data_IF_715181635181
#
_entry.id   IF_715181635181
#
_cell.length_a   1.000
_cell.length_b   1.000
_cell.length_c   1.000
_cell.angle_alpha   90.00
_cell.angle_beta   90.00
_cell.angle_gamma   90.00
#
_symmetry.space_group_name_H-M   'P 1'
#
loop_
_entity.id
_entity.type
_entity.pdbx_description
1 polymer ?
#
# COMPACT_ATOMS: atom_id res chain seq x y z
N UNK A 1 -12.19 10.96 36.16
CA UNK A 1 -12.07 12.09 34.78
C UNK A 1 -13.34 11.85 34.11
N UNK A 2 -13.45 13.16 33.03
CA UNK A 2 -14.53 13.47 32.81
C UNK A 2 -14.22 12.51 31.10
N UNK A 3 -15.33 11.49 31.01
CA UNK A 3 -14.67 10.65 29.38
C UNK A 3 -14.90 11.30 28.49
N UNK A 4 -13.99 11.76 27.40
CA UNK A 4 -14.23 11.86 26.29
C UNK A 4 -15.10 12.08 25.26
N UNK A 5 -15.53 10.33 25.46
CA UNK A 5 -15.85 9.78 24.28
C UNK A 5 -15.12 9.29 23.19
N UNK A 6 -13.70 9.20 23.16
CA UNK A 6 -12.78 9.01 21.92
C UNK A 6 -11.99 8.11 21.97
N UNK A 7 -12.10 7.10 21.08
CA UNK A 7 -11.09 6.41 21.02
C UNK A 7 -10.31 6.57 20.10
N UNK A 8 -9.23 6.79 20.16
CA UNK A 8 -7.83 7.05 19.22
C UNK A 8 -7.37 5.31 18.47
N UNK A 9 -7.05 5.87 17.09
CA UNK A 9 -6.74 4.31 16.46
C UNK A 9 -5.72 5.01 15.78
N UNK A 10 -4.47 3.81 16.50
CA UNK A 10 -3.12 3.63 15.74
C UNK A 10 -2.79 2.90 14.91
N UNK A 11 -2.44 3.13 13.45
CA UNK A 11 -2.69 2.13 12.18
C UNK A 11 -1.84 3.01 11.22
N UNK A 12 -1.11 2.25 9.98
CA UNK A 12 -0.63 2.53 9.17
C UNK A 12 -1.58 3.20 8.39
N UNK A 13 -1.66 3.65 7.13
CA UNK A 13 -2.57 4.59 6.09
C UNK A 13 -2.16 3.86 4.72
N UNK A 14 -3.37 4.07 3.41
CA UNK A 14 -3.37 3.73 2.26
C UNK A 14 -3.01 2.16 2.28
N UNK A 15 -1.86 1.86 1.05
CA UNK A 15 -1.99 0.29 0.91
C UNK A 15 -0.34 -0.23 1.86
N UNK A 16 -0.19 -0.58 2.34
CA UNK A 16 1.64 -1.09 3.28
C UNK A 16 1.83 -2.78 2.89
N UNK A 17 2.76 -2.58 2.61
CA UNK A 17 3.50 -4.30 2.05
C UNK A 17 4.02 -4.82 3.54
N UNK A 18 3.25 -5.80 4.13
CA UNK A 18 3.74 -6.95 4.80
C UNK A 18 5.11 -7.53 4.46
N UNK A 19 5.88 -7.36 4.87
CA UNK A 19 7.36 -7.72 4.84
C UNK A 19 7.64 -8.78 4.89
N UNK A 20 6.57 -9.53 6.06
CA UNK A 20 6.86 -10.75 6.09
C UNK A 20 6.74 -11.75 5.50
N UNK A 21 5.22 -11.21 5.01
CA UNK A 21 4.34 -12.64 3.76
C UNK A 21 4.41 -11.51 2.49
N UNK A 22 4.91 -10.93 1.84
CA UNK A 22 4.76 -9.96 1.05
C UNK A 22 3.74 -9.19 0.44
N UNK A 23 2.36 -9.49 1.03
CA UNK A 23 1.08 -8.75 1.14
C UNK A 23 1.01 -7.95 1.05
N UNK A 24 -0.06 -6.96 0.37
CA UNK A 24 -0.29 -6.01 0.39
C UNK A 24 -1.65 -5.92 0.77
N UNK A 25 -1.58 -5.07 2.24
CA UNK A 25 -2.69 -4.71 2.99
C UNK A 25 -3.22 -3.61 2.84
N UNK A 26 -4.59 -3.43 2.46
CA UNK A 26 -4.94 -2.02 2.52
C UNK A 26 -5.84 -1.63 3.97
N UNK A 27 -5.04 -0.88 4.32
CA UNK A 27 -5.28 -0.33 5.35
C UNK A 27 -6.38 0.63 6.13
N UNK A 28 -6.83 1.58 4.46
CA UNK A 28 -7.68 2.05 4.58
C UNK A 28 -8.95 1.94 4.84
N UNK A 29 -8.82 0.34 3.90
CA UNK A 29 -10.47 -0.22 3.57
C UNK A 29 -10.42 -0.89 4.55
N UNK A 30 -9.79 -1.36 5.77
CA UNK A 30 -9.68 -1.77 7.34
C UNK A 30 -10.25 -0.95 7.98
N UNK A 31 -9.94 0.22 7.94
CA UNK A 31 -10.07 1.46 8.84
C UNK A 31 -11.85 1.89 8.50
N UNK A 32 -12.19 1.98 7.41
CA UNK A 32 -13.26 2.58 7.10
C UNK A 32 -14.40 1.36 6.88
N UNK A 33 -14.23 -0.17 6.98
CA UNK A 33 -15.23 -1.25 6.60
C UNK A 33 -15.34 -1.95 7.55
N UNK A 34 -14.58 -1.57 8.61
CA UNK A 34 -14.85 -2.53 10.16
C UNK A 34 -14.01 -1.74 11.80
N UNK A 35 -12.95 -0.84 11.40
CA UNK A 35 -12.72 -0.50 12.96
C UNK A 35 -13.39 0.87 12.85
N UNK A 36 -13.82 1.90 12.00
CA UNK A 36 -14.12 2.80 12.51
C UNK A 36 -16.00 2.59 12.74
N UNK A 37 -16.05 2.10 11.53
CA UNK A 37 -17.80 1.60 12.08
C UNK A 37 -18.21 0.95 13.71
N UNK A 38 -17.62 -0.11 13.94
CA UNK A 38 -17.51 -0.64 15.01
C UNK A 38 -17.46 0.22 16.36
N UNK A 39 -16.04 1.42 16.07
CA UNK A 39 -15.92 2.57 17.22
C UNK A 39 -17.29 3.24 17.29
N UNK A 40 -17.20 3.95 16.58
CA UNK A 40 -18.68 4.16 16.33
C UNK A 40 -20.51 3.89 16.71
N UNK A 41 -20.45 2.71 16.51
CA UNK A 41 -21.71 1.89 16.85
C UNK A 41 -21.59 2.03 18.50
N UNK A 42 -20.59 1.85 19.11
CA UNK A 42 -20.35 1.66 20.12
C UNK A 42 -20.09 2.58 21.29
N UNK A 43 -20.79 3.40 20.66
CA UNK A 43 -20.96 5.26 20.90
C UNK A 43 -19.43 5.55 21.11
N UNK A 44 -18.36 5.89 20.80
CA UNK A 44 -17.22 6.69 20.71
C UNK A 44 -16.71 7.44 19.58
N UNK A 45 -16.51 8.25 19.96
CA UNK A 45 -16.24 9.65 18.72
C UNK A 45 -14.38 8.77 17.90
N UNK A 46 -14.26 8.61 16.46
CA UNK A 46 -13.71 7.63 15.93
C UNK A 46 -12.60 8.54 15.62
N UNK A 47 -11.21 9.04 15.97
CA UNK A 47 -10.22 9.46 15.15
C UNK A 47 -9.00 8.37 14.99
N UNK A 48 -8.59 8.56 13.93
CA UNK A 48 -7.43 7.56 13.36
C UNK A 48 -6.10 9.40 13.43
N UNK A 49 -4.80 8.63 13.33
CA UNK A 49 -4.07 9.49 13.52
C UNK A 49 -3.85 10.83 12.37
N UNK A 50 -3.66 9.82 11.25
CA UNK A 50 -3.80 10.94 9.97
C UNK A 50 -4.99 12.00 10.05
N UNK A 51 -5.91 11.89 10.64
CA UNK A 51 -7.14 12.54 10.26
C UNK A 51 -6.51 13.75 11.18
N UNK A 52 -5.81 13.63 12.10
CA UNK A 52 -5.52 14.95 12.98
C UNK A 52 -5.35 16.27 12.09
N UNK A 53 -5.39 17.00 12.10
CA UNK A 53 -5.21 18.52 11.58
C UNK A 53 -3.72 19.01 12.68
N UNK A 54 -2.46 18.99 11.86
CA UNK A 54 -1.30 19.69 12.26
C UNK A 54 -1.21 20.96 12.23
N UNK A 55 -0.08 20.84 13.78
CA UNK A 55 -0.07 22.17 13.35
C UNK A 55 1.69 22.11 13.38
N UNK A 56 2.47 23.46 13.32
CA UNK A 56 3.96 23.60 13.01
C UNK A 56 4.78 22.20 13.87
N UNK A 57 3.91 22.42 14.98
CA UNK A 57 4.60 21.44 15.80
C UNK A 57 4.24 19.92 15.61
N UNK A 58 4.72 18.62 14.91
CA UNK A 58 3.73 17.90 14.71
C UNK A 58 3.25 16.81 15.95
N UNK A 59 4.18 16.67 16.86
CA UNK A 59 3.69 15.42 17.84
C UNK A 59 2.98 15.83 18.71
N UNK A 60 2.26 17.01 19.33
CA UNK A 60 2.00 17.56 20.13
C UNK A 60 0.51 17.06 20.39
N UNK A 61 -0.17 17.45 19.20
CA UNK A 61 -2.00 16.60 19.17
C UNK A 61 -1.94 15.00 19.39
N UNK A 62 -0.97 14.47 18.37
CA UNK A 62 -0.87 12.91 19.10
C UNK A 62 -0.75 12.33 20.39
N UNK A 63 0.12 13.13 20.94
CA UNK A 63 0.25 12.90 22.22
C UNK A 63 -0.63 12.86 23.32
N UNK A 64 -1.11 13.98 23.02
CA UNK A 64 -2.71 14.26 24.18
C UNK A 64 -3.59 13.20 23.53
N UNK A 65 -3.88 12.73 22.10
CA UNK A 65 -4.86 11.70 21.82
C UNK A 65 -4.54 10.67 22.49
N UNK A 66 -3.03 10.27 22.74
CA UNK A 66 -2.34 8.88 23.53
C UNK A 66 -2.96 8.75 25.28
N UNK A 67 -2.51 10.66 25.93
CA UNK A 67 -2.80 10.46 26.99
C UNK A 67 -4.25 10.56 27.22
N UNK A 68 -5.21 11.51 26.76
CA UNK A 68 -6.55 11.38 27.21
C UNK A 68 -7.87 10.95 25.99
N UNK A 69 -7.13 9.84 25.34
CA UNK A 69 -8.25 9.17 24.96
C UNK A 69 -9.14 7.82 25.60
N UNK A 70 -9.98 7.43 26.09
CA UNK A 70 -10.51 6.95 26.86
C UNK A 70 -10.48 5.50 26.31
N UNK A 71 -10.03 5.44 25.21
CA UNK A 71 -9.80 4.10 24.04
C UNK A 71 -8.63 4.15 23.17
N UNK A 72 -7.76 3.10 23.24
CA UNK A 72 -6.90 3.52 21.87
C UNK A 72 -6.72 2.08 21.57
N UNK A 73 -7.09 1.67 20.36
CA UNK A 73 -7.18 0.90 18.87
C UNK A 73 -5.96 0.46 18.19
N UNK A 74 -4.48 -0.34 18.95
CA UNK A 74 -3.62 -0.29 17.74
C UNK A 74 -3.35 -1.49 16.92
N UNK A 75 -3.57 -1.36 15.91
CA UNK A 75 -3.59 -2.30 14.72
C UNK A 75 -1.57 -2.77 14.56
N UNK A 76 -1.59 -3.87 14.34
CA UNK A 76 -0.07 -3.93 14.59
C UNK A 76 0.13 -5.47 13.31
N UNK A 77 -0.77 -5.30 12.50
CA UNK A 77 -0.57 -6.18 11.14
C UNK A 77 0.72 -5.97 10.16
N UNK A 78 0.93 -4.70 9.66
CA UNK A 78 2.14 -4.66 8.87
C UNK A 78 3.12 -3.92 9.40
N UNK A 79 3.20 -4.07 11.55
CA UNK A 79 4.44 -3.99 11.85
C UNK A 79 4.59 -2.61 11.80
N UNK A 80 3.59 -1.57 11.50
CA UNK A 80 4.25 -0.13 11.39
C UNK A 80 5.13 0.28 12.57
N UNK A 81 6.49 0.35 12.60
CA UNK A 81 7.25 1.31 13.82
C UNK A 81 6.38 2.42 14.51
N UNK A 82 5.72 3.07 13.42
CA UNK A 82 5.20 4.47 14.42
C UNK A 82 3.35 3.64 14.94
N UNK A 83 3.37 2.82 14.82
CA UNK A 83 2.13 2.63 15.34
C UNK A 83 2.83 1.65 16.82
N UNK A 84 3.76 0.82 17.02
CA UNK A 84 4.44 -0.08 17.64
C UNK A 84 5.23 1.60 18.50
N UNK A 85 5.72 2.07 18.14
CA UNK A 85 6.23 3.48 19.35
C UNK A 85 4.73 3.86 20.09
N UNK A 86 3.56 4.63 19.51
CA UNK A 86 2.73 4.75 20.13
C UNK A 86 1.71 3.86 20.88
N UNK A 87 2.01 2.51 20.67
CA UNK A 87 1.15 1.22 21.83
C UNK A 87 2.50 1.36 22.89
N UNK A 88 3.54 1.46 22.35
CA UNK A 88 4.81 1.60 23.91
C UNK A 88 4.30 2.84 24.53
N UNK A 89 4.37 4.09 24.09
CA UNK A 89 3.53 5.23 24.62
C UNK A 89 2.46 5.50 24.93
N UNK A 90 1.46 4.66 24.89
CA UNK A 90 0.07 3.95 25.40
C UNK A 90 0.39 3.75 26.26
N UNK A 91 1.22 2.34 26.74
CA UNK A 91 1.10 1.34 27.81
C UNK A 91 2.25 1.98 29.24
N UNK A 92 2.85 3.25 28.20
CA UNK A 92 3.70 3.44 29.49
C UNK A 92 2.88 4.76 30.27
N UNK A 93 1.81 5.55 29.82
CA UNK A 93 0.81 6.48 30.04
C UNK A 93 -0.19 5.97 31.01
N UNK A 94 -0.67 4.95 30.70
CA UNK A 94 -1.99 4.59 30.96
C UNK A 94 -1.99 2.58 31.36
N UNK A 95 -2.45 2.51 32.19
CA UNK A 95 -2.75 1.16 33.05
C UNK A 95 -3.17 0.53 32.44
N UNK A 96 -4.47 1.27 31.57
CA UNK A 96 -5.62 0.41 30.76
C UNK A 96 -6.25 0.73 29.47
N UNK A 97 -7.24 0.37 28.71
CA UNK A 97 -8.16 0.94 27.95
C UNK A 97 -7.27 0.76 26.70
N UNK A 98 -6.74 -0.44 26.14
CA UNK A 98 -5.60 -0.26 25.14
C UNK A 98 -6.19 -1.58 24.47
N UNK A 99 -6.67 -1.89 23.27
CA UNK A 99 -7.10 -2.76 22.66
C UNK A 99 -6.06 -3.04 21.33
N UNK A 100 -5.62 -4.14 21.03
CA UNK A 100 -4.61 -4.38 20.03
C UNK A 100 -5.53 -5.53 19.50
N UNK A 101 -5.50 -5.28 17.61
CA UNK A 101 -5.84 -5.30 16.80
C UNK A 101 -4.83 -6.08 15.63
N UNK A 102 -5.10 -7.29 14.76
CA UNK A 102 -4.22 -7.72 13.62
C UNK A 102 -4.92 -8.00 12.55
N UNK A 103 -4.53 -8.80 11.58
CA UNK A 103 -4.68 -9.73 10.44
C UNK A 103 -4.45 -11.00 10.79
N UNK A 104 -4.85 -12.09 10.38
CA UNK A 104 -4.46 -13.33 10.18
C UNK A 104 -3.05 -13.61 10.68
N UNK A 105 -2.26 -13.05 9.47
CA UNK A 105 -0.95 -13.47 8.88
C UNK A 105 0.25 -12.75 10.63
N UNK A 106 -0.54 -11.39 11.32
CA UNK A 106 0.77 -11.34 12.62
C UNK A 106 0.62 -11.97 13.76
N UNK A 107 -0.58 -12.42 13.87
CA UNK A 107 -1.16 -13.53 14.75
C UNK A 107 0.32 -14.55 15.21
N UNK A 108 0.58 -15.45 13.70
CA UNK A 108 1.45 -15.96 13.80
C UNK A 108 2.98 -15.94 14.24
N UNK A 109 3.44 -14.61 14.19
CA UNK A 109 4.73 -14.02 14.48
C UNK A 109 4.82 -12.72 14.78
N UNK A 110 3.64 -12.73 15.76
CA UNK A 110 3.96 -11.64 16.91
C UNK A 110 5.25 -11.96 17.37
N UNK A 111 5.80 -10.28 17.64
CA UNK A 111 7.37 -9.94 18.86
C UNK A 111 6.48 -10.77 20.26
N UNK A 112 7.92 -11.30 20.66
CA UNK A 112 8.31 -11.89 22.29
C UNK A 112 7.35 -10.33 23.10
N UNK A 113 7.49 -9.35 22.70
CA UNK A 113 6.77 -8.56 23.93
C UNK A 113 5.58 -7.74 23.47
N UNK A 114 4.90 -8.50 22.73
CA UNK A 114 3.10 -8.35 22.26
C UNK A 114 2.39 -9.96 22.49
N UNK A 115 3.18 -10.75 22.05
CA UNK A 115 2.59 -12.16 22.44
C UNK A 115 2.21 -12.95 23.19
N UNK A 116 2.31 -12.06 24.45
CA UNK A 116 1.64 -12.32 25.85
C UNK A 116 0.17 -11.32 25.75
N UNK A 117 0.13 -10.46 25.39
CA UNK A 117 -0.96 -9.35 25.02
C UNK A 117 -2.24 -10.28 24.47
N UNK A 118 -3.41 -9.82 25.04
CA UNK A 118 -4.20 -10.41 23.88
C UNK A 118 -4.97 -9.34 22.69
N UNK A 119 -5.31 -10.10 21.58
CA UNK A 119 -4.75 -9.52 20.29
C UNK A 119 -6.08 -10.15 19.80
N UNK A 120 -6.66 -8.89 19.01
CA UNK A 120 -8.23 -9.07 18.14
C UNK A 120 -7.61 -9.45 16.71
N UNK A 121 -8.05 -10.99 16.53
CA UNK A 121 -7.60 -10.75 15.30
C UNK A 121 -8.77 -10.61 14.16
N UNK A 122 -8.58 -10.07 13.30
CA UNK A 122 -10.17 -9.76 11.84
C UNK A 122 -9.57 -10.41 10.94
N UNK A 123 -9.14 -11.33 11.11
CA UNK A 123 -8.87 -12.22 9.57
C UNK A 123 -7.90 -11.38 8.56
N UNK A 124 -8.57 -12.14 7.14
CA UNK A 124 -7.85 -11.37 6.09
C UNK A 124 -8.70 -10.97 5.41
N UNK A 125 -9.76 -9.51 6.21
CA UNK A 125 -10.57 -8.54 5.45
C UNK A 125 -10.00 -7.21 4.82
N UNK A 126 -9.99 -7.34 3.57
CA UNK A 126 -9.95 -6.52 2.09
C UNK A 126 -11.08 -6.30 1.40
N UNK A 127 -10.45 -5.61 0.19
CA UNK A 127 -11.68 -5.20 -0.80
C UNK A 127 -12.29 -6.58 -1.12
N UNK A 128 -12.13 -7.75 -1.09
CA UNK A 128 -12.57 -9.00 -1.96
C UNK A 128 -13.47 -9.52 -0.53
N UNK A 129 -13.73 -9.09 0.68
CA UNK A 129 -14.14 -9.73 1.61
C UNK A 129 -16.12 -9.56 1.48
N UNK A 130 -16.99 -10.62 1.60
CA UNK A 130 -18.23 -10.35 1.80
C UNK A 130 -18.64 -9.21 2.73
N UNK A 131 -19.97 -8.54 2.61
CA UNK A 131 -20.02 -7.66 3.74
C UNK A 131 -20.68 -8.94 4.29
N UNK A 132 -21.22 -9.50 4.63
CA UNK A 132 -21.90 -10.33 6.20
C UNK A 132 -20.61 -10.90 6.75
N UNK A 133 -19.42 -11.31 6.16
CA UNK A 133 -18.72 -11.57 7.35
C UNK A 133 -17.22 -10.01 7.54
N UNK A 134 -17.60 -9.48 6.58
CA UNK A 134 -17.25 -7.78 7.44
C UNK A 134 -17.65 -7.63 8.70
N UNK A 135 -19.31 -7.42 8.46
CA UNK A 135 -20.74 -7.05 9.46
C UNK A 135 -20.68 -8.04 10.75
N UNK A 136 -20.55 -9.55 10.61
CA UNK A 136 -20.07 -10.73 11.65
C UNK A 136 -18.58 -9.41 12.68
N UNK A 137 -17.94 -9.69 11.56
CA UNK A 137 -16.73 -9.39 12.62
C UNK A 137 -16.76 -8.01 13.11
N UNK A 138 -17.44 -7.29 12.37
CA UNK A 138 -17.66 -5.85 13.38
C UNK A 138 -18.49 -5.86 14.54
N UNK A 139 -19.06 -6.80 14.59
CA UNK A 139 -20.13 -6.90 15.67
C UNK A 139 -19.48 -7.48 16.95
N UNK A 140 -18.52 -8.76 16.61
CA UNK A 140 -17.25 -9.19 17.87
C UNK A 140 -16.41 -7.57 17.97
N UNK A 141 -16.10 -7.09 16.95
CA UNK A 141 -15.08 -5.99 17.65
C UNK A 141 -15.81 -4.97 18.43
N UNK A 142 -17.03 -4.28 18.10
CA UNK A 142 -18.07 -3.51 18.70
C UNK A 142 -18.63 -4.34 20.50
N UNK A 143 -18.53 -5.36 20.56
CA UNK A 143 -18.86 -6.21 21.53
C UNK A 143 -17.60 -6.28 22.84
N UNK A 144 -16.44 -6.15 21.99
CA UNK A 144 -14.84 -5.86 22.66
C UNK A 144 -14.80 -4.38 22.96
N UNK A 145 -15.14 -3.53 22.46
CA UNK A 145 -15.06 -2.17 22.76
C UNK A 145 -15.89 -1.98 23.67
N UNK A 146 -17.39 -2.23 23.23
CA UNK A 146 -18.09 -2.31 24.57
C UNK A 146 -17.51 -2.72 26.40
N UNK A 147 -17.10 -4.11 25.94
CA UNK A 147 -16.25 -4.86 27.27
C UNK A 147 -15.39 -4.06 27.90
N UNK A 148 -14.14 -3.41 26.72
CA UNK A 148 -13.32 -2.81 27.51
C UNK A 148 -13.22 -1.37 28.35
N UNK A 149 -14.31 -0.43 27.75
CA UNK A 149 -14.38 0.61 28.05
C UNK A 149 -15.07 0.04 29.30
N UNK A 150 -15.71 -0.69 29.96
CA UNK A 150 -16.43 -0.42 31.47
C UNK A 150 -15.41 -1.70 32.26
N UNK A 151 -14.35 -2.26 31.77
CA UNK A 151 -13.26 -3.38 32.49
C UNK A 151 -11.90 -1.85 32.98
N UNK A 152 -12.09 -2.34 34.46
CA UNK A 152 -11.28 -1.88 35.13
C UNK A 152 -9.63 -2.47 35.48
N UNK A 153 -9.84 -3.59 34.58
CA UNK A 153 -8.40 -4.26 34.47
C UNK A 153 -6.92 -3.99 33.68
N UNK A 154 -6.05 -3.80 34.18
CA UNK A 154 -4.97 -3.53 33.60
C UNK A 154 -4.59 -4.04 32.30
N UNK A 155 -4.54 -4.06 31.40
CA UNK A 155 -3.93 -4.14 30.23
C UNK A 155 -2.25 -3.73 29.84
N UNK A 156 -2.18 -2.94 30.18
CA UNK A 156 -0.91 -2.45 29.96
C UNK A 156 0.48 -3.57 30.94
N UNK A 157 1.47 -4.02 29.72
CA UNK A 157 2.61 -4.71 30.30
C UNK A 157 3.35 -4.04 31.55
N UNK A 158 3.56 -2.88 31.33
CA UNK A 158 4.34 -2.05 31.69
C UNK A 158 3.65 -2.34 33.62
N UNK A 159 2.60 -1.65 34.09
CA UNK A 159 1.43 -1.93 35.05
C UNK A 159 1.62 -3.16 35.77
N UNK A 160 1.05 -4.25 34.41
CA UNK A 160 0.70 -5.28 35.49
C UNK A 160 1.80 -6.36 35.42
N UNK A 161 3.35 -5.97 34.97
CA UNK A 161 4.86 -6.71 35.19
C UNK A 161 5.63 -6.00 36.46
N UNK A 162 5.86 -4.70 36.29
CA UNK A 162 6.31 -4.08 37.11
C UNK A 162 5.39 -3.52 38.50
N UNK A 163 4.06 -3.81 38.43
CA UNK A 163 2.86 -3.65 39.67
C UNK A 163 3.07 -2.53 40.27
N UNK A 164 2.97 -2.34 41.68
CA UNK A 164 2.88 -1.29 42.78
C UNK A 164 4.10 -0.25 42.44
N UNK A 165 5.35 -0.42 42.49
CA UNK A 165 6.24 0.45 42.02
C UNK A 165 6.06 1.51 41.17
N UNK A 166 5.28 1.84 40.34
CA UNK A 166 5.26 2.10 39.34
C UNK A 166 3.58 3.00 39.56
N UNK A 167 3.60 4.44 39.31
CA UNK A 167 2.40 5.33 39.44
C UNK A 167 2.35 5.58 37.59
N UNK A 168 0.68 5.56 36.99
CA UNK A 168 0.71 6.66 36.13
C UNK A 168 0.93 7.87 36.64
N UNK A 169 1.49 8.76 35.31
CA UNK A 169 1.53 10.05 35.14
C UNK A 169 0.82 11.16 35.98
N UNK A 170 0.92 12.27 36.11
CA UNK A 170 -0.36 13.06 37.02
C UNK A 170 -0.51 13.58 35.27
N UNK A 171 -1.71 13.57 34.79
CA UNK A 171 -2.11 13.92 33.29
C UNK A 171 -3.17 15.18 33.35
N UNK A 172 -3.03 16.35 33.43
CA UNK A 172 -3.97 17.56 33.25
C UNK A 172 -5.31 17.14 32.55
N UNK A 173 -6.44 17.61 32.99
CA UNK A 173 -7.80 17.14 31.92
C UNK A 173 -7.64 18.03 31.08
N UNK A 174 -7.76 17.88 29.46
CA UNK A 174 -7.82 18.56 28.28
C UNK A 174 -9.22 17.48 27.87
N UNK A 175 -9.93 18.58 27.39
CA UNK A 175 -11.13 18.51 26.46
C UNK A 175 -10.65 17.86 24.92
N UNK A 176 -10.65 17.16 23.96
CA UNK A 176 -10.28 16.21 23.40
C UNK A 176 -11.50 17.19 21.72
N UNK A 177 -12.39 16.96 22.64
CA UNK A 177 -13.85 17.31 21.89
C UNK A 177 -13.86 18.67 20.93
N UNK A 178 -13.26 19.26 21.73
CA UNK A 178 -13.23 20.56 21.34
C UNK A 178 -11.75 21.17 20.40
N UNK A 179 -11.16 20.48 20.64
CA UNK A 179 -9.69 21.33 19.58
C UNK A 179 -9.56 20.70 18.48
N UNK A 180 -10.31 19.71 17.81
CA UNK A 180 -10.69 18.95 16.56
C UNK A 180 -10.78 20.52 15.57
N UNK A 181 -11.62 21.37 16.23
CA UNK A 181 -12.66 22.59 14.90
C UNK A 181 -10.99 23.70 14.76
N UNK A 182 -10.17 23.61 15.29
CA UNK A 182 -9.09 25.09 15.71
C UNK A 182 -7.96 25.54 14.31
N UNK A 183 -8.15 24.10 13.39
CA UNK A 183 -6.58 24.33 12.33
C UNK A 183 -7.65 24.54 10.76
N UNK A 184 -6.94 25.74 10.60
CA UNK A 184 -7.18 25.95 8.92
C UNK A 184 -6.81 25.09 7.74
N UNK A 185 -5.30 24.10 8.33
CA UNK A 185 -5.12 23.79 7.22
C UNK A 185 -5.94 22.23 7.04
N UNK A 186 -5.40 21.78 5.66
CA UNK A 186 -6.23 20.56 5.28
C UNK A 186 -5.46 19.05 6.57
N UNK A 187 -5.98 18.01 6.81
CA UNK A 187 -5.31 16.93 7.69
C UNK A 187 -4.44 16.29 6.44
N UNK A 188 -3.57 15.06 6.86
CA UNK A 188 -2.86 14.30 6.43
C UNK A 188 -3.93 13.79 5.22
N UNK A 189 -4.85 13.11 5.56
CA UNK A 189 -5.66 12.22 4.92
C UNK A 189 -5.77 13.20 4.10
N UNK A 190 -6.63 14.57 4.38
CA UNK A 190 -7.36 14.96 3.63
C UNK A 190 -5.96 15.31 2.55
N UNK A 191 -5.28 15.65 2.38
CA UNK A 191 -4.08 15.81 1.03
C UNK A 191 -4.24 14.33 0.56
N UNK A 192 -3.65 13.28 1.26
CA UNK A 192 -3.64 12.14 0.72
C UNK A 192 -5.07 11.38 0.03
N UNK A 193 -6.16 12.23 0.37
CA UNK A 193 -7.52 12.18 -0.18
C UNK A 193 -7.40 12.98 -1.84
N UNK A 194 -6.97 14.12 -1.69
CA UNK A 194 -6.88 14.90 -2.78
C UNK A 194 -6.11 14.39 -3.92
N UNK A 195 -4.94 14.13 -3.25
CA UNK A 195 -3.53 13.54 -4.11
C UNK A 195 -4.06 12.66 -4.76
N UNK A 196 -4.59 11.26 -4.32
CA UNK A 196 -5.31 9.96 -5.14
C UNK A 196 -6.23 10.14 -6.05
N UNK A 197 -7.21 11.54 -5.61
CA UNK A 197 -8.26 11.56 -6.47
C UNK A 197 -7.65 12.41 -7.77
N UNK A 198 -6.77 13.12 -7.62
CA UNK A 198 -6.03 13.70 -9.24
C UNK A 198 -5.17 12.59 -9.44
N UNK A 199 -4.56 11.65 -8.84
CA UNK A 199 -4.09 10.66 -9.88
C UNK A 199 -5.02 9.98 -10.65
N UNK A 200 -6.27 9.81 -10.14
CA UNK A 200 -7.20 8.65 -11.07
C UNK A 200 -7.50 9.65 -12.00
N UNK A 201 -7.48 10.94 -11.63
CA UNK A 201 -8.31 11.77 -12.92
C UNK A 201 -7.17 12.30 -13.83
N UNK A 202 -6.18 11.97 -13.93
CA UNK A 202 -4.42 11.89 -14.33
C UNK A 202 -4.57 13.44 -14.68
N UNK A 203 -4.58 13.87 -13.41
CA UNK A 203 -3.91 15.54 -12.67
C UNK A 203 -3.22 15.27 -12.35
N UNK A 204 -1.67 14.65 -12.34
CA UNK A 204 -0.66 14.28 -12.09
C UNK A 204 0.41 15.46 -11.51
N UNK A 205 -0.20 16.84 -11.85
CA UNK A 205 0.31 18.04 -11.36
C UNK A 205 0.25 18.44 -10.06
N UNK A 206 -1.51 18.56 -10.08
CA UNK A 206 -2.10 18.88 -8.53
C UNK A 206 -1.84 17.69 -8.01
N UNK A 207 -1.74 16.32 -7.89
CA UNK A 207 -1.40 15.11 -7.46
C UNK A 207 -0.23 15.22 -7.09
N UNK A 208 0.69 15.77 -7.59
CA UNK A 208 1.96 16.13 -6.96
C UNK A 208 2.43 17.06 -5.60
N UNK A 209 1.22 18.63 -6.16
CA UNK A 209 1.19 18.99 -4.53
C UNK A 209 0.87 18.53 -3.66
N UNK A 210 -0.40 17.77 -3.99
CA UNK A 210 -0.90 17.20 -2.57
C UNK A 210 0.12 16.47 -1.94
N UNK A 211 0.70 15.44 -2.75
CA UNK A 211 1.45 14.84 -1.68
C UNK A 211 2.96 15.27 -1.27
N UNK A 212 3.41 16.63 -2.15
CA UNK A 212 4.91 17.64 -1.98
C UNK A 212 4.12 17.91 -0.21
N UNK A 213 2.80 18.69 0.21
CA UNK A 213 2.26 19.35 1.12
C UNK A 213 2.14 18.16 1.90
N UNK A 214 1.14 16.94 1.61
CA UNK A 214 1.80 15.68 2.70
C UNK A 214 2.84 15.18 3.39
N UNK A 215 4.19 15.23 2.31
CA UNK A 215 4.76 14.75 2.80
C UNK A 215 6.11 16.09 3.89
N UNK A 216 5.40 17.25 3.80
CA UNK A 216 5.58 18.31 4.69
C UNK A 216 5.77 18.06 6.48
N UNK A 217 4.09 16.67 6.51
CA UNK A 217 3.51 17.03 7.48
C UNK A 217 4.30 15.41 7.80
N UNK A 218 4.39 14.28 7.18
CA UNK A 218 5.15 13.40 7.41
C UNK A 218 5.78 12.73 6.26
N UNK A 219 7.12 12.04 6.69
CA UNK A 219 7.64 11.46 5.65
C UNK A 219 7.40 9.96 5.16
N UNK A 220 6.35 9.06 4.96
CA UNK A 220 5.95 8.11 4.71
C UNK A 220 6.58 7.45 3.26
N UNK A 221 6.53 6.26 3.25
CA UNK A 221 6.95 5.49 1.63
C UNK A 221 6.05 5.38 1.25
N UNK A 222 4.96 5.33 1.26
CA UNK A 222 3.33 5.60 1.00
C UNK A 222 3.56 6.90 0.00
N UNK A 223 3.50 7.86 1.15
CA UNK A 223 3.79 9.46 0.05
C UNK A 223 5.04 9.29 -0.79
N UNK A 224 6.04 9.16 -0.24
CA UNK A 224 7.00 9.01 -1.24
C UNK A 224 6.55 9.10 -3.04
N UNK A 225 6.17 7.19 -2.85
CA UNK A 225 5.75 6.22 -4.08
C UNK A 225 4.92 6.66 -4.70
N UNK A 226 3.85 7.51 -3.50
CA UNK A 226 3.05 8.72 -4.45
C UNK A 226 3.41 10.04 -5.41
N UNK A 227 3.84 10.65 -4.71
CA UNK A 227 4.36 11.52 -5.39
C UNK A 227 5.47 11.26 -6.47
N UNK A 228 6.46 10.17 -6.43
CA UNK A 228 7.36 9.77 -7.38
C UNK A 228 6.41 9.04 -8.53
N UNK A 229 5.25 8.41 -8.66
CA UNK A 229 4.41 8.19 -9.40
C UNK A 229 3.48 9.13 -10.48
N UNK A 230 3.28 10.32 -9.60
CA UNK A 230 2.76 11.58 -10.59
C UNK A 230 3.81 12.39 -10.92
N UNK A 231 4.99 12.65 -10.70
CA UNK A 231 6.50 13.00 -11.47
C UNK A 231 6.28 12.43 -12.45
N UNK A 232 6.24 10.32 -12.08
CA UNK A 232 7.01 9.73 -13.32
C UNK A 232 5.70 9.94 -14.43
N UNK A 233 4.52 9.91 -14.50
CA UNK A 233 3.31 10.25 -14.98
C UNK A 233 3.02 11.66 -15.71
N UNK A 234 3.63 12.54 -14.75
CA UNK A 234 3.38 13.90 -15.23
C UNK A 234 3.97 14.20 -16.59
N UNK A 235 4.01 13.87 -17.82
CA UNK A 235 4.99 13.73 -18.97
C UNK A 235 4.99 15.27 -19.72
N UNK A 236 4.30 16.42 -19.02
CA UNK A 236 4.49 17.70 -19.98
C UNK A 236 5.66 18.46 -20.10
N UNK A 237 5.90 18.57 -21.43
CA UNK A 237 7.02 19.46 -21.97
C UNK A 237 8.34 18.83 -21.35
N UNK A 238 8.57 18.14 -20.43
CA UNK A 238 10.58 17.86 -20.33
C UNK A 238 10.16 16.53 -19.61
N UNK A 239 9.95 15.21 -20.56
CA UNK A 239 9.48 13.79 -20.03
C UNK A 239 10.94 13.35 -19.97
N UNK A 240 12.04 13.88 -20.09
CA UNK A 240 13.23 13.26 -19.39
C UNK A 240 13.74 13.78 -18.37
N UNK A 241 13.77 14.96 -17.88
CA UNK A 241 13.90 15.99 -16.89
C UNK A 241 13.03 15.15 -15.83
N UNK A 242 11.61 14.61 -16.05
CA UNK A 242 10.81 14.23 -15.25
C UNK A 242 10.94 12.89 -14.66
N UNK A 243 11.50 11.77 -15.77
CA UNK A 243 12.45 10.72 -15.32
C UNK A 243 13.32 10.74 -14.31
N UNK A 244 14.20 11.61 -14.71
CA UNK A 244 15.71 11.85 -13.61
C UNK A 244 15.35 12.31 -12.66
N UNK A 245 14.32 13.28 -12.46
CA UNK A 245 13.74 13.58 -10.91
C UNK A 245 12.84 12.53 -9.90
N UNK A 246 12.06 11.85 -10.66
CA UNK A 246 11.54 10.41 -9.88
C UNK A 246 12.30 9.51 -9.76
N UNK A 247 13.65 9.11 -10.67
CA UNK A 247 14.78 8.47 -9.96
C UNK A 247 15.64 9.28 -9.20
N UNK A 248 16.00 10.50 -9.22
CA UNK A 248 16.43 11.24 -7.91
C UNK A 248 15.54 11.04 -6.48
N UNK A 249 14.46 11.31 -6.62
CA UNK A 249 13.92 11.01 -5.48
C UNK A 249 13.49 9.57 -4.86
N UNK A 250 13.39 8.74 -5.54
CA UNK A 250 13.80 7.23 -5.10
C UNK A 250 14.91 7.04 -4.56
N UNK A 251 16.28 7.32 -5.14
CA UNK A 251 17.18 7.10 -4.43
C UNK A 251 17.71 7.90 -3.44
N UNK A 252 16.64 9.53 -3.22
CA UNK A 252 17.17 9.90 -1.98
C UNK A 252 16.71 9.75 -0.62
N UNK A 253 15.35 9.02 -0.62
CA UNK A 253 14.66 8.30 0.27
C UNK A 253 14.87 6.78 0.63
N UNK A 254 15.52 6.04 -0.91
CA UNK A 254 15.49 4.48 -0.58
C UNK A 254 16.75 3.78 -0.56
N UNK A 255 17.21 3.02 -0.20
CA UNK A 255 18.44 2.06 -0.29
C UNK A 255 18.19 1.34 -1.46
N UNK A 256 18.15 1.21 -2.63
CA UNK A 256 17.10 0.67 -4.50
C UNK A 256 18.12 -0.35 -4.02
N UNK A 257 19.28 -0.67 -3.45
CA UNK A 257 20.03 -2.08 -3.27
C UNK A 257 19.67 -3.03 -2.36
N UNK A 258 19.19 -2.32 -1.24
CA UNK A 258 18.45 -2.99 0.15
C UNK A 258 17.11 -3.61 -0.20
N UNK A 259 16.17 -2.33 -0.31
CA UNK A 259 14.87 -2.45 -0.06
C UNK A 259 14.26 -3.84 -1.02
N UNK A 260 13.09 -4.43 -0.48
CA UNK A 260 12.48 -5.36 -0.42
C UNK A 260 11.10 -5.24 -0.99
N UNK A 261 11.13 -3.70 -1.31
CA UNK A 261 9.60 -3.55 -2.05
C UNK A 261 9.38 -3.88 -3.12
N UNK A 262 8.75 -4.46 -3.44
CA UNK A 262 7.86 -4.76 -4.97
C UNK A 262 7.58 -3.73 -5.95
N UNK A 263 6.61 -2.77 -5.25
CA UNK A 263 5.93 -1.61 -5.70
C UNK A 263 7.11 -0.80 -6.42
N UNK A 264 7.77 0.15 -5.56
CA UNK A 264 8.96 0.58 -5.30
C UNK A 264 9.89 -0.23 -6.54
N UNK A 265 10.51 -1.15 -6.57
CA UNK A 265 11.44 -2.14 -7.40
C UNK A 265 10.67 -1.85 -8.78
N UNK A 266 9.59 -2.18 -8.67
CA UNK A 266 8.74 -2.17 -10.46
C UNK A 266 8.60 -0.53 -10.98
N UNK A 267 8.18 0.38 -9.88
CA UNK A 267 8.21 1.82 -10.22
C UNK A 267 9.58 2.51 -10.83
N UNK A 268 11.26 2.00 -9.80
CA UNK A 268 12.45 1.94 -10.65
C UNK A 268 12.06 1.34 -11.89
N UNK A 269 12.04 0.49 -12.61
CA UNK A 269 12.10 -0.64 -13.62
C UNK A 269 11.07 0.08 -14.76
N UNK A 270 10.43 0.28 -14.43
CA UNK A 270 9.27 0.94 -15.30
C UNK A 270 9.95 2.88 -15.86
N UNK A 271 10.18 3.30 -14.77
CA UNK A 271 11.11 4.77 -14.96
C UNK A 271 12.48 4.50 -15.87
N UNK A 272 13.31 3.92 -15.15
CA UNK A 272 14.77 3.24 -16.05
C UNK A 272 14.51 2.76 -17.46
N UNK A 273 13.03 2.12 -17.68
CA UNK A 273 13.09 1.74 -18.97
C UNK A 273 12.16 2.75 -20.07
N UNK A 274 11.81 3.75 -19.47
CA UNK A 274 11.43 5.39 -19.72
C UNK A 274 12.60 5.76 -20.22
N UNK A 275 13.78 5.87 -19.63
CA UNK A 275 14.81 6.85 -19.79
C UNK A 275 15.56 6.09 -20.69
N UNK A 276 16.05 4.57 -20.45
CA UNK A 276 16.58 4.03 -21.35
C UNK A 276 15.54 4.40 -23.46
N UNK A 277 14.72 4.43 -23.03
CA UNK A 277 13.53 4.33 -24.45
C UNK A 277 14.12 5.74 -25.08
N UNK A 278 14.37 6.77 -24.39
CA UNK A 278 14.84 8.09 -24.66
C UNK A 278 16.35 8.36 -24.70
N UNK A 279 16.86 7.64 -23.99
CA UNK A 279 18.19 8.08 -24.57
C UNK A 279 18.88 7.38 -24.76
N UNK A 280 18.65 5.85 -25.46
CA UNK A 280 19.36 4.73 -25.88
C UNK A 280 20.71 4.42 -25.11
N UNK A 281 20.69 4.97 -24.04
CA UNK A 281 21.88 4.17 -23.02
C UNK A 281 21.09 3.26 -22.55
N UNK A 282 22.46 2.38 -22.33
CA UNK A 282 22.55 1.20 -22.53
C UNK A 282 22.32 0.43 -20.23
N UNK A 283 23.54 1.65 -19.93
CA UNK A 283 23.19 1.61 -18.65
C UNK A 283 21.81 1.73 -17.74
N UNK A 284 20.88 2.38 -18.32
CA UNK A 284 19.64 2.58 -17.96
C UNK A 284 18.80 1.06 -18.05
N UNK A 285 18.67 0.32 -19.12
CA UNK A 285 18.21 -0.90 -19.43
C UNK A 285 19.00 -1.90 -18.50
N UNK A 286 20.26 -2.15 -18.24
CA UNK A 286 20.92 -2.70 -16.95
C UNK A 286 19.90 -2.18 -15.97
N UNK A 287 20.14 -1.23 -15.55
CA UNK A 287 19.38 -1.09 -14.20
C UNK A 287 18.03 -1.46 -14.17
N UNK A 288 16.90 -1.17 -15.32
CA UNK A 288 15.95 -1.88 -15.47
C UNK A 288 15.45 -2.73 -15.03
N UNK A 289 16.67 -4.01 -16.13
CA UNK A 289 16.78 -5.55 -15.77
C UNK A 289 16.52 -5.72 -14.08
N UNK A 290 17.92 -5.18 -13.58
CA UNK A 290 18.46 -5.31 -12.18
C UNK A 290 17.28 -5.05 -11.30
N UNK A 291 16.32 -4.16 -11.07
CA UNK A 291 15.59 -3.74 -10.10
C UNK A 291 13.95 -4.59 -10.32
N UNK A 292 14.12 -4.66 -11.79
CA UNK A 292 12.93 -5.87 -11.96
C UNK A 292 12.84 -7.14 -11.80
N UNK A 293 14.27 -7.95 -11.70
CA UNK A 293 14.53 -9.04 -11.52
C UNK A 293 14.66 -9.42 -9.78
N UNK A 294 14.86 -8.18 -9.22
CA UNK A 294 15.31 -8.32 -7.44
C UNK A 294 13.60 -7.92 -6.91
N UNK A 295 12.99 -7.42 -7.99
CA UNK A 295 11.33 -7.40 -7.30
C UNK A 295 10.40 -8.74 -7.85
N UNK A 296 11.13 -9.41 -8.62
CA UNK A 296 10.30 -10.43 -9.16
C UNK A 296 11.18 -11.83 -8.42
N UNK A 297 12.12 -11.69 -7.76
CA UNK A 297 13.01 -12.73 -6.92
C UNK A 297 12.18 -12.30 -5.43
N UNK A 298 11.80 -11.26 -5.07
CA UNK A 298 11.29 -11.24 -3.87
C UNK A 298 10.23 -11.44 -4.07
N UNK A 299 9.16 -11.48 -4.44
CA UNK A 299 7.41 -11.14 -4.78
C UNK A 299 6.84 -12.34 -5.69
N UNK A 300 7.48 -12.32 -6.59
CA UNK A 300 6.93 -13.26 -7.84
C UNK A 300 6.08 -12.99 -8.09
N UNK A 301 5.90 -11.36 -8.77
CA UNK A 301 4.76 -11.03 -9.11
C UNK A 301 4.05 -10.92 -10.42
N UNK A 302 3.27 -10.83 -11.19
CA UNK A 302 3.03 -10.92 -12.34
C UNK A 302 3.58 -9.38 -13.30
N UNK A 303 3.45 -8.54 -12.57
CA UNK A 303 4.05 -7.19 -13.13
C UNK A 303 5.50 -6.97 -13.15
N UNK A 304 6.35 -7.23 -12.21
CA UNK A 304 7.88 -7.42 -12.58
C UNK A 304 8.68 -8.34 -13.37
N UNK A 305 7.38 -9.37 -13.44
CA UNK A 305 8.13 -10.42 -14.20
C UNK A 305 7.55 -10.09 -15.76
N UNK A 306 6.99 -9.22 -16.03
CA UNK A 306 6.26 -9.06 -17.32
C UNK A 306 7.06 -8.23 -18.08
N UNK A 307 7.35 -7.49 -17.30
CA UNK A 307 8.48 -5.94 -17.47
C UNK A 307 10.01 -6.51 -17.44
N UNK A 308 10.54 -7.55 -16.58
CA UNK A 308 11.74 -8.21 -17.30
C UNK A 308 11.78 -9.58 -18.30
N UNK A 309 10.63 -9.81 -18.41
CA UNK A 309 10.50 -10.63 -20.13
C UNK A 309 10.30 -9.66 -20.89
N UNK A 310 9.72 -8.18 -21.13
CA UNK A 310 10.04 -7.47 -22.22
C UNK A 310 11.61 -6.58 -22.18
N UNK A 311 12.07 -6.09 -20.99
CA UNK A 311 13.73 -5.96 -20.88
C UNK A 311 14.53 -7.11 -21.50
N UNK A 312 14.19 -8.46 -21.31
CA UNK A 312 15.27 -9.33 -22.00
C UNK A 312 14.92 -9.42 -23.28
N UNK A 313 13.78 -9.35 -24.03
CA UNK A 313 13.39 -9.18 -24.92
C UNK A 313 14.30 -7.69 -25.52
N UNK A 314 14.20 -6.86 -25.35
CA UNK A 314 14.79 -5.79 -26.14
C UNK A 314 16.58 -5.72 -25.88
N UNK A 315 17.09 -6.82 -24.92
CA UNK A 315 18.41 -7.03 -24.75
C UNK A 315 18.86 -8.04 -25.90
N UNK A 316 17.73 -9.37 -26.21
CA UNK A 316 18.26 -9.83 -26.60
C UNK A 316 18.40 -9.11 -28.45
N UNK A 317 17.52 -8.48 -28.67
CA UNK A 317 17.68 -7.67 -29.93
C UNK A 317 18.53 -6.57 -30.07
N UNK A 318 18.88 -6.56 -28.73
CA UNK A 318 20.44 -5.19 -29.02
C UNK A 318 21.46 -6.18 -29.13
N UNK A 319 21.94 -7.56 -28.25
CA UNK A 319 23.28 -8.21 -28.52
C UNK A 319 22.50 -9.32 -29.42
N UNK A 320 21.91 -9.52 -29.74
CA UNK A 320 21.83 -10.72 -30.84
C UNK A 320 21.92 -12.01 -30.17
N UNK A 321 21.82 -12.06 -29.20
CA UNK A 321 21.98 -13.31 -28.44
C UNK A 321 21.03 -13.98 -27.93
N UNK A 322 20.65 -15.33 -28.36
CA UNK A 322 19.70 -16.37 -28.18
C UNK A 322 19.59 -16.31 -26.27
N UNK A 323 20.89 -16.52 -25.57
CA UNK A 323 19.98 -16.87 -24.01
C UNK A 323 19.33 -15.70 -23.86
N UNK A 324 19.41 -14.22 -24.15
CA UNK A 324 18.43 -13.31 -23.79
C UNK A 324 16.96 -13.53 -23.65
N UNK A 325 16.63 -14.21 -25.30
CA UNK A 325 15.25 -14.71 -25.68
C UNK A 325 14.73 -15.50 -24.48
N UNK A 326 15.74 -16.82 -24.37
CA UNK A 326 15.29 -18.00 -23.18
C UNK A 326 15.06 -17.02 -21.62
N UNK A 327 15.84 -16.34 -21.28
CA UNK A 327 15.14 -15.38 -20.38
C UNK A 327 14.22 -14.99 -20.42
N UNK A 328 13.78 -13.98 -21.16
CA UNK A 328 12.27 -13.71 -21.96
C UNK A 328 11.02 -15.13 -21.94
N UNK A 329 11.57 -15.31 -22.65
CA UNK A 329 10.87 -16.72 -22.57
C UNK A 329 10.08 -17.73 -21.09
N UNK A 330 11.43 -18.11 -20.52
CA UNK A 330 11.48 -18.39 -18.92
C UNK A 330 10.52 -17.30 -17.72
N UNK A 331 10.75 -16.26 -18.12
CA UNK A 331 9.82 -15.58 -17.18
C UNK A 331 8.35 -15.19 -17.92
N UNK A 332 8.20 -14.91 -18.90
CA UNK A 332 7.10 -15.11 -19.56
C UNK A 332 5.60 -16.29 -19.15
N UNK A 333 6.59 -17.80 -19.18
CA UNK A 333 5.70 -18.81 -18.55
C UNK A 333 5.68 -18.57 -17.30
N UNK A 334 6.48 -17.94 -16.55
CA UNK A 334 6.60 -17.90 -14.71
C UNK A 334 5.09 -17.24 -14.83
N UNK A 335 5.23 -15.80 -15.48
CA UNK A 335 3.68 -14.84 -15.59
C UNK A 335 2.51 -15.64 -15.84
N UNK A 336 2.29 -16.59 -17.03
CA UNK A 336 1.27 -17.19 -17.15
C UNK A 336 1.11 -17.65 -16.08
N UNK A 337 2.05 -18.56 -15.58
CA UNK A 337 1.09 -19.66 -14.28
C UNK A 337 0.84 -18.72 -13.13
N UNK A 338 1.42 -17.80 -12.47
CA UNK A 338 1.15 -16.67 -11.95
C UNK A 338 -0.63 -15.98 -12.04
N UNK A 339 -0.41 -15.56 -13.54
CA UNK A 339 -1.67 -15.05 -13.93
C UNK A 339 -3.12 -16.03 -13.67
N UNK A 340 -2.81 -17.33 -13.89
CA UNK A 340 -4.07 -18.04 -14.30
C UNK A 340 -3.99 -18.72 -12.28
N UNK A 341 -2.96 -18.95 -11.60
CA UNK A 341 -3.54 -19.27 -10.71
C UNK A 341 -4.20 -18.14 -9.28
N UNK A 342 -3.99 -16.81 -10.17
CA UNK A 342 -4.41 -15.56 -9.61
C UNK A 342 -6.16 -15.42 -10.09
N UNK A 343 -6.36 -15.97 -11.46
CA UNK A 343 -7.33 -16.23 -12.02
C UNK A 343 -8.12 -17.33 -11.49
N UNK A 344 -7.64 -18.48 -10.76
CA UNK A 344 -8.34 -19.94 -10.13
C UNK A 344 -8.70 -19.53 -8.93
N UNK A 345 -8.35 -18.13 -7.96
CA UNK A 345 -8.88 -17.66 -6.79
C UNK A 345 -10.25 -17.42 -6.63
N UNK A 346 -10.89 -17.73 -5.30
CA UNK A 346 -12.26 -17.39 -4.73
C UNK A 346 -11.87 -15.74 -4.53
N UNK A 347 -12.93 -15.43 -5.44
CA UNK A 347 -13.04 -13.79 -5.16
C UNK A 347 -12.09 -13.09 -6.22
N UNK A 348 -12.10 -13.65 -7.35
CA UNK A 348 -11.08 -13.42 -8.25
C UNK A 348 -11.78 -12.03 -8.93
N UNK A 349 -13.23 -11.91 -9.22
CA UNK A 349 -13.83 -11.01 -10.04
C UNK A 349 -13.82 -9.75 -8.59
N UNK A 350 -13.41 -9.42 -7.46
CA UNK A 350 -13.62 -8.11 -6.47
C UNK A 350 -12.25 -7.77 -6.82
N UNK A 351 -11.12 -8.77 -7.10
CA UNK A 351 -9.63 -7.75 -6.98
C UNK A 351 -9.14 -6.41 -7.95
N UNK A 352 -9.42 -5.36 -7.61
CA UNK A 352 -9.01 -4.04 -7.95
C UNK A 352 -7.61 -3.99 -9.40
N UNK A 353 -7.40 -5.35 -9.81
CA UNK A 353 -6.20 -5.67 -10.55
C UNK A 353 -6.56 -6.58 -11.56
N UNK A 354 -7.82 -6.52 -11.51
CA UNK A 354 -8.24 -7.76 -12.78
C UNK A 354 -7.82 -7.69 -14.17
N UNK A 355 -8.14 -6.30 -14.30
CA UNK A 355 -8.10 -5.40 -16.01
C UNK A 355 -6.58 -5.79 -16.16
N UNK A 356 -5.83 -6.00 -15.03
CA UNK A 356 -4.00 -5.98 -14.99
C UNK A 356 -3.55 -7.01 -15.50
N UNK A 357 -4.25 -8.30 -14.11
CA UNK A 357 -4.06 -9.21 -14.86
C UNK A 357 -4.06 -10.62 -16.13
N UNK A 358 -5.36 -10.24 -16.43
CA UNK A 358 -5.98 -10.43 -18.00
C UNK A 358 -4.92 -9.63 -19.01
N UNK A 359 -5.18 -8.45 -19.09
CA UNK A 359 -3.97 -7.51 -19.88
C UNK A 359 -2.53 -7.89 -19.91
N UNK A 360 -1.82 -8.47 -18.98
CA UNK A 360 -0.48 -9.07 -18.92
C UNK A 360 -0.48 -10.27 -19.78
N UNK A 361 -1.62 -11.36 -19.26
CA UNK A 361 -1.85 -12.68 -19.41
C UNK A 361 -1.94 -12.61 -21.19
N UNK A 362 -2.39 -11.51 -21.35
CA UNK A 362 -2.91 -11.01 -23.52
C UNK A 362 -1.71 -10.87 -23.95
N UNK A 363 -0.55 -10.46 -22.71
CA UNK A 363 0.44 -9.93 -23.10
C UNK A 363 1.84 -11.13 -23.57
N UNK A 364 1.09 -12.08 -22.67
CA UNK A 364 2.23 -13.27 -22.70
C UNK A 364 1.71 -14.28 -23.80
N UNK A 365 0.53 -14.68 -24.28
CA UNK A 365 -0.16 -15.17 -25.21
C UNK A 365 0.09 -14.53 -26.40
N UNK A 366 0.10 -13.28 -26.42
CA UNK A 366 0.91 -12.34 -28.31
C UNK A 366 2.39 -12.66 -28.53
N UNK A 367 3.14 -12.46 -27.02
CA UNK A 367 4.28 -12.68 -27.47
C UNK A 367 4.63 -14.44 -27.94
N UNK A 368 3.83 -15.29 -27.62
CA UNK A 368 3.72 -16.51 -27.53
C UNK A 368 2.95 -16.77 -28.97
N UNK A 369 2.22 -16.05 -29.74
CA UNK A 369 2.04 -16.02 -31.23
C UNK A 369 0.83 -17.17 -30.97
N UNK A 370 -0.10 -16.76 -29.53
CA UNK A 370 -1.09 -18.15 -29.32
C UNK A 370 -2.78 -17.13 -29.55
N UNK A 371 -3.01 -16.91 -30.79
CA UNK A 371 -3.71 -15.86 -31.26
C UNK A 371 -5.38 -16.06 -30.75
N UNK A 372 -5.84 -17.34 -29.99
CA UNK A 372 -7.11 -17.86 -29.93
C UNK A 372 -6.69 -17.53 -28.03
N UNK A 373 -6.14 -17.91 -27.53
CA UNK A 373 -5.68 -17.41 -26.13
C UNK A 373 -5.46 -16.38 -25.85
N UNK A 374 -4.89 -14.68 -26.60
CA UNK A 374 -4.44 -13.18 -26.64
C UNK A 374 -5.81 -13.24 -26.70
N UNK A 375 -6.82 -13.23 -27.52
CA UNK A 375 -8.19 -12.95 -27.98
C UNK A 375 -9.05 -12.77 -26.80
N UNK A 376 -8.89 -14.15 -26.50
CA UNK A 376 -9.75 -15.03 -25.30
C UNK A 376 -9.41 -13.60 -23.73
N UNK A 377 -8.09 -13.55 -23.44
CA UNK A 377 -7.50 -13.11 -22.35
C UNK A 377 -7.73 -11.42 -22.55
N UNK A 378 -7.39 -10.99 -23.98
CA UNK A 378 -7.15 -9.46 -24.11
C UNK A 378 -9.31 -8.78 -24.02
N UNK A 379 -10.05 -10.03 -24.55
CA UNK A 379 -11.74 -9.65 -24.22
C UNK A 379 -12.13 -9.90 -23.04
N UNK A 380 -11.58 -10.79 -22.16
CA UNK A 380 -11.95 -11.21 -21.07
C UNK A 380 -11.15 -9.76 -19.88
N UNK A 381 -9.99 -8.88 -20.05
CA UNK A 381 -9.90 -7.84 -19.62
C UNK A 381 -10.62 -6.95 -19.85
N UNK A 382 -11.40 -6.64 -21.31
CA UNK A 382 -12.16 -5.46 -21.18
C UNK A 382 -13.42 -5.56 -20.56
N UNK A 383 -13.45 -6.45 -20.02
CA UNK A 383 -15.05 -6.95 -19.03
C UNK A 383 -14.90 -5.91 -17.74
N UNK A 384 -13.52 -5.94 -17.06
CA UNK A 384 -13.47 -5.22 -16.20
C UNK A 384 -13.68 -3.18 -15.97
N UNK A 385 -13.81 -2.60 -17.45
CA UNK A 385 -14.33 -1.29 -18.04
C UNK A 385 -12.72 -0.54 -17.32
N UNK A 386 -11.60 -0.51 -18.39
CA UNK A 386 -10.81 -0.33 -18.17
C UNK A 386 -10.75 1.35 -18.26
N UNK A 387 -9.97 1.81 -17.95
CA UNK A 387 -10.03 3.54 -17.68
C UNK A 387 -8.91 3.62 -18.99
N UNK A 388 -9.05 4.80 -19.53
CA UNK A 388 -8.30 5.27 -21.11
C UNK A 388 -6.17 5.00 -20.33
N UNK A 389 -6.26 5.44 -19.47
CA UNK A 389 -5.13 5.73 -19.31
C UNK A 389 -4.63 3.56 -19.26
N UNK A 390 -5.54 3.31 -18.31
CA UNK A 390 -4.95 1.16 -18.65
C UNK A 390 -5.46 0.78 -20.20
N UNK A 391 -5.73 1.56 -21.01
CA UNK A 391 -6.45 0.81 -22.21
C UNK A 391 -4.86 1.47 -23.23
N UNK A 392 -4.44 2.71 -23.22
CA UNK A 392 -3.33 3.21 -23.80
C UNK A 392 -1.90 2.80 -23.46
N UNK A 393 -1.72 2.34 -21.83
CA UNK A 393 -0.24 1.66 -21.40
C UNK A 393 -0.28 0.32 -22.36
N UNK A 394 -1.57 -0.58 -22.21
CA UNK A 394 -1.63 -1.58 -22.47
C UNK A 394 -1.53 -2.16 -24.08
N UNK A 395 -2.00 -1.15 -24.78
CA UNK A 395 -2.02 -0.95 -26.25
C UNK A 395 -0.44 -1.11 -26.89
N UNK A 396 -0.24 0.44 -25.88
CA UNK A 396 1.74 1.35 -26.19
C UNK A 396 2.42 -0.13 -26.16
N UNK A 397 2.51 -0.80 -25.35
CA UNK A 397 3.22 -1.96 -24.79
C UNK A 397 3.00 -3.02 -25.94
N UNK A 398 1.74 -3.81 -26.56
CA UNK A 398 1.31 -4.73 -27.65
C UNK A 398 1.61 -4.26 -28.55
N UNK A 399 2.12 -2.67 -29.19
CA UNK A 399 2.54 -2.49 -30.37
C UNK A 399 4.25 -2.42 -30.16
N UNK A 400 4.47 -1.74 -28.95
CA UNK A 400 5.95 -2.35 -28.80
C UNK A 400 6.58 -3.61 -28.90
N UNK A 401 5.74 -4.59 -28.46
CA UNK A 401 6.14 -6.45 -28.66
C UNK A 401 5.68 -6.74 -30.13
N UNK A 402 4.93 -6.02 -31.05
CA UNK A 402 4.74 -6.43 -32.26
C UNK A 402 5.88 -6.17 -33.21
N UNK A 403 6.49 -4.80 -32.67
CA UNK A 403 7.55 -4.43 -33.60
C UNK A 403 9.19 -5.02 -33.50
N UNK A 404 9.28 -5.22 -31.66
CA UNK A 404 10.12 -5.87 -30.86
C UNK A 404 10.23 -7.49 -31.41
N UNK A 405 9.42 -7.70 -31.77
CA UNK A 405 9.30 -9.35 -32.25
C UNK A 405 8.85 -9.48 -33.48
N UNK A 406 8.53 -8.78 -34.57
CA UNK A 406 8.03 -8.88 -35.27
C UNK A 406 6.95 -9.85 -35.76
N UNK A 407 6.10 -9.67 -35.00
CA UNK A 407 4.48 -10.42 -34.79
C UNK A 407 3.65 -9.84 -35.99
N UNK A 408 2.85 -10.98 -36.88
CA UNK A 408 2.37 -10.03 -38.12
C UNK A 408 0.62 -10.29 -37.42
N UNK A 409 0.13 -10.52 -36.22
CA UNK A 409 -1.09 -10.60 -35.55
C UNK A 409 -1.05 -9.21 -34.96
N UNK A 410 -2.59 -9.15 -35.38
CA UNK A 410 -3.19 -7.34 -35.10
C UNK A 410 -3.79 -7.42 -33.84
N UNK A 411 -3.34 -6.31 -33.21
CA UNK A 411 -3.57 -5.52 -31.44
C UNK A 411 -4.90 -5.10 -31.58
N UNK A 412 -5.88 -6.02 -30.97
CA UNK A 412 -6.88 -6.10 -30.57
C UNK A 412 -7.54 -4.53 -29.72
N UNK A 413 -7.98 -3.80 -30.26
CA UNK A 413 -8.10 -2.45 -29.69
C UNK A 413 -9.24 -2.74 -28.94
#
# INVERSE_FOLDING_TARGET
MTKNNVCFVIMGYGKKQDYRTGKLVDMDFVYQELIKPAIIDAGLNCIRADEIKHSTLIDIPMYEYLMHADLVIADMSTTNFNAIYELGMRHALRPQSTILISNKDFAEVAPFDVNHISIFNYGDINVNTSGTKIEQMRLKMKELIKNVTVDNRVDSPLYSLVGSSILPPEIKNINLAEKGIQHKDDSLRTLIDKGNERLANEDYSLAEEFFSRAMEIEKDEYLIKRRVLAIYKNKHKNERGRYFEAIQMLNEYFEMSATTDSELLGLAGSIYKRIHELTKDERYLKKAIDVCLKGFVVNKDYYNGINLAFLYSLLAKQKEEQVYESFAEYYRKRVEIICNKLIDTENFDQREDCYWIYATLSEVYYCQKKHVSYEKARRASLLFEPTKMQLEATNEQLYKIKELLNIEMEVLN
#
